data_IF_173274158072
#
_entry.id   IF_173274158072
#
_cell.length_a   1.000
_cell.length_b   1.000
_cell.length_c   1.000
_cell.angle_alpha   90.00
_cell.angle_beta   90.00
_cell.angle_gamma   90.00
#
_symmetry.space_group_name_H-M   'P 1'
#
loop_
_entity.id
_entity.type
_entity.pdbx_description
1 polymer ?
#
# COMPACT_ATOMS: atom_id res chain seq x y z
N UNK A 1 3.67 -18.61 17.59
CA UNK A 1 4.02 -18.03 16.66
C UNK A 1 3.20 -16.55 16.89
N UNK A 2 4.34 -15.10 16.91
CA UNK A 2 3.54 -14.38 16.74
C UNK A 2 3.32 -13.02 15.45
N UNK A 3 2.79 -13.64 14.72
CA UNK A 3 2.61 -12.84 13.66
C UNK A 3 2.33 -11.51 13.71
N UNK A 4 2.79 -10.49 12.84
CA UNK A 4 1.86 -9.03 12.65
C UNK A 4 1.11 -9.18 11.63
N UNK A 5 -0.44 -8.74 11.77
CA UNK A 5 -1.56 -8.81 10.61
C UNK A 5 -1.38 -7.42 10.06
N UNK A 6 -1.96 -7.37 8.96
CA UNK A 6 -2.16 -5.94 8.25
C UNK A 6 -3.58 -6.71 7.13
N UNK A 7 -3.90 -5.72 6.92
CA UNK A 7 -5.23 -5.42 5.65
C UNK A 7 -4.69 -5.09 4.59
N UNK A 8 -5.98 -5.37 3.19
CA UNK A 8 -5.02 -4.96 2.30
C UNK A 8 -6.45 -4.35 1.44
N UNK A 9 -6.41 -3.06 1.46
CA UNK A 9 -7.48 -2.36 0.52
C UNK A 9 -8.45 -3.17 -0.72
N UNK A 10 -7.76 -4.13 -1.28
CA UNK A 10 -8.51 -4.73 -2.16
C UNK A 10 -9.63 -5.64 -1.39
N UNK A 11 -9.53 -6.25 0.04
CA UNK A 11 -10.54 -6.25 0.27
C UNK A 11 -11.98 -5.56 0.73
N UNK A 12 -11.68 -3.87 0.18
CA UNK A 12 -12.85 -3.14 0.46
C UNK A 12 -13.29 -2.78 -1.05
N UNK A 13 -12.21 -3.31 -1.94
CA UNK A 13 -13.16 -3.11 -3.28
C UNK A 13 -11.76 -1.88 -3.45
N UNK A 14 -10.55 -1.45 -3.13
CA UNK A 14 -9.70 -0.68 -3.70
C UNK A 14 -8.70 -0.95 -4.30
N UNK A 15 -9.07 -1.11 -5.64
CA UNK A 15 -7.65 -1.96 -6.04
C UNK A 15 -7.42 -1.37 -7.63
N UNK A 16 -6.57 -1.79 -8.45
CA UNK A 16 -5.94 -1.00 -9.94
C UNK A 16 -7.31 -1.78 -10.60
N UNK A 17 -8.22 -2.25 -10.63
CA UNK A 17 -9.60 -2.41 -11.40
C UNK A 17 -10.67 -1.91 -10.45
N UNK A 18 -10.38 -1.13 -9.38
CA UNK A 18 -11.61 -0.63 -9.16
C UNK A 18 -11.98 0.86 -10.27
N UNK A 19 -13.59 0.45 -10.90
CA UNK A 19 -13.96 1.86 -11.71
C UNK A 19 -13.86 3.03 -11.58
N UNK A 20 -13.24 4.08 -12.18
CA UNK A 20 -13.04 5.19 -12.62
C UNK A 20 -14.79 5.92 -11.91
N UNK A 21 -14.89 6.37 -10.52
CA UNK A 21 -15.77 7.35 -10.03
C UNK A 21 -16.48 6.40 -9.31
N UNK A 22 -15.96 5.25 -8.74
CA UNK A 22 -17.06 4.30 -8.03
C UNK A 22 -16.20 4.82 -6.44
N UNK A 23 -17.82 4.71 -5.20
CA UNK A 23 -17.89 4.76 -4.18
C UNK A 23 -16.76 3.43 -3.56
N UNK A 24 -15.17 3.95 -3.15
CA UNK A 24 -14.94 3.58 -2.69
C UNK A 24 -14.43 4.33 -1.00
N UNK A 25 -14.12 3.50 -0.08
CA UNK A 25 -13.83 3.65 1.58
C UNK A 25 -12.71 4.65 1.35
N UNK A 26 -12.71 6.01 2.29
CA UNK A 26 -11.54 6.32 1.98
C UNK A 26 -10.38 6.06 2.86
N UNK A 27 -9.33 6.65 2.56
CA UNK A 27 -7.89 6.37 3.21
C UNK A 27 -8.43 5.99 4.82
N UNK A 28 -9.05 7.65 5.06
CA UNK A 28 -9.02 7.79 6.63
C UNK A 28 -10.00 7.00 7.14
N UNK A 29 -11.10 6.68 6.94
CA UNK A 29 -12.14 5.44 7.08
C UNK A 29 -11.39 4.11 6.87
N UNK A 30 -10.39 3.41 6.25
CA UNK A 30 -9.84 2.48 6.02
C UNK A 30 -8.67 2.39 7.25
N UNK A 31 -7.49 3.42 7.85
CA UNK A 31 -6.89 3.34 8.99
C UNK A 31 -7.58 3.06 9.74
N UNK A 32 -8.87 3.93 10.04
CA UNK A 32 -9.68 3.58 11.39
C UNK A 32 -10.20 2.79 11.32
N UNK A 33 -10.67 1.66 10.50
CA UNK A 33 -11.49 0.18 10.71
C UNK A 33 -10.04 -1.13 10.88
N UNK A 34 -9.16 -0.65 10.60
CA UNK A 34 -7.59 -1.96 10.51
C UNK A 34 -7.56 -1.57 11.83
N UNK A 35 -7.53 0.22 12.67
CA UNK A 35 -7.00 -0.04 13.88
C UNK A 35 -7.64 -0.66 15.02
N UNK A 36 -9.20 -0.18 14.94
CA UNK A 36 -10.41 -0.42 15.26
C UNK A 36 -10.20 -2.57 15.45
N UNK A 37 -10.13 -2.80 14.35
CA UNK A 37 -9.86 -4.69 14.26
C UNK A 37 -8.96 -4.80 14.91
N UNK A 38 -7.92 -4.47 15.14
CA UNK A 38 -6.94 -4.90 15.60
C UNK A 38 -5.79 -5.46 14.59
N UNK A 39 -5.64 -5.13 13.36
CA UNK A 39 -4.73 -4.83 12.54
C UNK A 39 -3.68 -4.28 13.27
N UNK A 40 -2.33 -4.21 12.77
CA UNK A 40 -1.30 -3.77 13.15
C UNK A 40 -0.53 -3.05 11.55
N UNK A 41 -1.36 -3.50 10.39
CA UNK A 41 -0.64 -2.44 9.27
C UNK A 41 -1.38 -2.63 8.27
N UNK A 42 -0.96 -2.49 7.10
CA UNK A 42 -1.73 -1.75 5.48
C UNK A 42 -0.92 -2.69 4.71
N UNK A 43 -1.71 -2.98 3.57
CA UNK A 43 -0.83 -3.11 2.05
C UNK A 43 -1.18 -1.53 1.71
N UNK A 44 -0.22 -1.80 0.65
CA UNK A 44 -0.30 -0.45 -0.12
C UNK A 44 -1.42 -0.06 -0.98
N UNK A 45 -2.08 -0.93 -1.59
CA UNK A 45 -3.54 -0.80 -2.29
C UNK A 45 -2.55 -0.06 -3.80
N UNK A 46 -3.45 0.79 -4.26
CA UNK A 46 -3.34 1.73 -5.47
C UNK A 46 -2.45 2.61 -5.41
N UNK A 47 -1.56 3.43 -5.92
CA UNK A 47 -0.50 3.99 -5.41
C UNK A 47 -1.15 5.70 -5.33
N UNK A 48 -0.64 5.87 -4.26
CA UNK A 48 -0.88 7.32 -3.95
C UNK A 48 -3.07 7.70 -3.17
N UNK A 49 -3.25 5.91 -2.82
CA UNK A 49 -4.89 5.82 -2.31
C UNK A 49 -4.37 6.30 -0.65
N UNK A 50 -3.22 5.91 0.08
CA UNK A 50 -3.21 5.73 1.50
C UNK A 50 -2.11 7.36 1.47
N UNK A 51 -1.98 8.24 0.86
CA UNK A 51 -0.91 8.91 0.45
C UNK A 51 0.17 8.64 0.26
N UNK A 52 0.97 10.45 0.30
CA UNK A 52 2.93 10.10 -0.02
C UNK A 52 3.54 10.79 1.08
N UNK A 53 4.73 10.41 1.00
CA UNK A 53 5.98 11.10 2.26
C UNK A 53 5.42 11.61 4.20
N UNK A 54 5.07 12.63 4.02
CA UNK A 54 4.53 12.94 5.17
C UNK A 54 2.89 12.65 5.72
N UNK A 55 2.47 13.12 4.58
CA UNK A 55 0.38 12.74 4.47
C UNK A 55 0.46 11.15 4.92
N UNK A 56 0.90 9.93 4.17
CA UNK A 56 1.41 8.71 4.17
C UNK A 56 2.08 8.55 6.02
N UNK A 57 2.88 9.01 6.32
CA UNK A 57 3.37 8.56 7.65
C UNK A 57 2.47 9.46 8.42
N UNK A 58 2.03 10.76 8.51
CA UNK A 58 1.15 11.39 9.39
C UNK A 58 -0.38 9.95 9.34
N UNK A 59 -0.59 10.37 8.46
CA UNK A 59 -1.86 8.98 8.66
C UNK A 59 -1.77 7.56 9.60
N UNK A 60 -0.48 6.86 9.39
CA UNK A 60 -0.21 5.21 9.04
C UNK A 60 0.26 5.50 11.06
N UNK A 61 0.83 6.73 11.34
CA UNK A 61 1.26 6.91 12.95
C UNK A 61 -0.07 6.89 13.07
N UNK A 62 -0.92 8.01 13.43
CA UNK A 62 -1.94 8.48 13.65
C UNK A 62 -3.33 7.09 14.13
N UNK A 63 -3.26 6.15 12.70
CA UNK A 63 -3.58 4.94 13.59
C UNK A 63 -3.00 4.24 14.30
N UNK A 64 -1.89 3.84 14.54
CA UNK A 64 -0.85 3.29 15.31
C UNK A 64 -0.56 1.94 13.88
N UNK A 65 -0.63 2.18 12.59
CA UNK A 65 -0.29 1.14 11.20
C UNK A 65 0.95 1.33 11.12
N UNK A 66 1.96 0.27 10.16
CA UNK A 66 2.97 0.31 9.46
C UNK A 66 2.24 0.11 8.04
N UNK A 67 3.12 0.37 6.83
CA UNK A 67 3.00 0.01 6.03
C UNK A 67 3.03 -1.19 5.73
N UNK A 68 3.26 -2.70 5.50
CA UNK A 68 3.33 -3.55 5.56
C UNK A 68 3.93 -4.76 3.98
N UNK A 69 3.30 -4.06 3.27
CA UNK A 69 3.89 -4.68 2.09
C UNK A 69 2.83 -3.80 0.53
N UNK A 70 2.75 -4.39 -0.70
CA UNK A 70 1.98 -4.16 -1.85
C UNK A 70 2.38 -5.12 -2.92
N UNK A 71 1.03 -5.14 -3.71
CA UNK A 71 1.14 -5.90 -5.07
C UNK A 71 1.68 -4.66 -6.15
N UNK A 72 2.61 -4.71 -7.41
CA UNK A 72 3.39 -4.00 -8.12
C UNK A 72 3.25 -4.77 -9.30
N UNK A 73 2.15 -5.03 -10.26
CA UNK A 73 1.93 -5.55 -11.70
C UNK A 73 3.21 -4.91 -12.30
N UNK A 74 4.19 -5.91 -12.54
CA UNK A 74 5.44 -6.35 -12.94
C UNK A 74 5.45 -7.29 -14.49
N UNK A 75 4.85 -6.66 -15.74
CA UNK A 75 4.95 -7.82 -17.08
C UNK A 75 6.28 -8.38 -17.26
N UNK A 76 6.85 -9.32 -16.61
CA UNK A 76 8.16 -9.66 -16.61
C UNK A 76 8.50 -10.60 -17.82
N UNK A 77 7.23 -11.45 -18.70
CA UNK A 77 7.23 -11.83 -19.63
C UNK A 77 7.15 -10.94 -21.42
N UNK A 78 7.33 -10.02 -21.19
CA UNK A 78 6.79 -8.93 -22.20
C UNK A 78 7.73 -7.80 -21.83
N UNK A 79 8.87 -7.97 -22.73
CA UNK A 79 9.81 -6.51 -22.79
C UNK A 79 9.27 -5.38 -22.77
N UNK A 80 8.06 -5.11 -23.90
CA UNK A 80 7.60 -3.74 -23.75
C UNK A 80 6.68 -3.42 -22.72
N UNK A 81 5.84 -4.47 -22.55
CA UNK A 81 4.89 -4.43 -21.10
C UNK A 81 5.53 -3.51 -19.74
N UNK A 82 7.05 -4.40 -20.01
CA UNK A 82 7.77 -4.52 -18.42
C UNK A 82 8.78 -2.69 -18.45
N UNK A 83 8.69 -2.31 -19.76
CA UNK A 83 9.46 -1.25 -19.63
C UNK A 83 8.39 -0.48 -19.75
N UNK A 84 7.55 -0.42 -19.70
CA UNK A 84 6.28 0.64 -19.58
C UNK A 84 5.53 0.75 -18.24
N UNK A 85 5.62 -0.26 -17.59
CA UNK A 85 5.10 -0.77 -16.11
C UNK A 85 6.43 -0.13 -15.13
N UNK A 86 7.86 0.73 -16.05
CA UNK A 86 8.77 1.14 -14.69
C UNK A 86 8.78 2.25 -13.67
N UNK A 87 7.58 3.47 -14.67
CA UNK A 87 7.68 4.32 -14.03
C UNK A 87 6.69 4.41 -13.09
N UNK A 88 5.65 3.36 -13.27
CA UNK A 88 4.62 2.80 -11.88
C UNK A 88 5.51 2.28 -11.04
N UNK A 89 6.40 1.61 -11.01
CA UNK A 89 7.19 0.47 -10.01
C UNK A 89 8.03 1.61 -9.48
N UNK A 90 8.68 2.76 -9.76
CA UNK A 90 9.48 3.52 -8.98
C UNK A 90 8.80 4.72 -8.04
N UNK A 91 7.00 5.07 -8.65
CA UNK A 91 6.13 5.68 -8.23
C UNK A 91 6.04 4.61 -6.81
N UNK A 92 6.44 3.68 -6.75
CA UNK A 92 5.39 2.52 -5.88
C UNK A 92 6.86 2.48 -4.45
N UNK A 93 7.81 2.26 -5.38
CA UNK A 93 8.98 1.93 -4.41
C UNK A 93 9.32 3.12 -3.47
N UNK A 94 9.12 4.18 -4.15
CA UNK A 94 9.55 5.68 -3.87
C UNK A 94 8.33 5.38 -2.18
N UNK A 95 7.04 5.19 -2.53
CA UNK A 95 6.32 5.34 -1.19
C UNK A 95 6.82 3.91 0.13
N UNK A 96 7.51 2.95 -0.49
CA UNK A 96 7.79 1.89 0.42
C UNK A 96 9.43 2.61 1.09
N UNK A 97 10.02 3.67 0.52
CA UNK A 97 11.27 4.41 0.93
C UNK A 97 10.55 5.25 1.89
N UNK A 98 9.54 6.13 1.57
CA UNK A 98 8.95 7.07 2.69
C UNK A 98 8.35 6.58 3.92
N UNK A 99 7.84 5.25 3.62
CA UNK A 99 7.34 4.38 4.86
C UNK A 99 8.42 4.21 6.11
N UNK A 100 9.63 3.25 5.08
CA UNK A 100 10.30 2.87 6.33
C UNK A 100 11.44 4.33 6.80
N UNK A 101 11.58 5.68 6.10
CA UNK A 101 12.07 6.43 6.83
C UNK A 101 11.34 6.27 8.01
N UNK A 102 9.98 6.34 8.34
CA UNK A 102 9.49 6.47 10.09
C UNK A 102 10.05 5.35 10.85
N UNK A 103 11.27 4.59 10.49
CA UNK A 103 11.64 3.98 11.39
C UNK A 103 11.03 2.42 11.73
N UNK A 104 9.96 1.83 11.19
CA UNK A 104 8.85 1.03 11.28
C UNK A 104 9.50 -0.15 12.19
N UNK A 105 8.58 -1.14 13.07
CA UNK A 105 9.34 -2.36 13.75
C UNK A 105 9.94 -3.21 12.65
N UNK A 106 8.99 -3.23 11.41
CA UNK A 106 8.92 -4.12 10.11
C UNK A 106 9.32 -3.14 8.70
N UNK A 107 10.16 -3.13 8.03
CA UNK A 107 10.42 -2.81 6.67
C UNK A 107 9.29 -3.30 5.56
N UNK A 108 8.26 -2.54 5.19
CA UNK A 108 7.57 -2.86 4.23
C UNK A 108 8.03 -3.42 2.80
N UNK A 109 7.38 -4.84 2.40
CA UNK A 109 7.94 -5.42 1.16
C UNK A 109 7.04 -5.64 0.25
N UNK A 110 7.79 -4.50 -1.01
CA UNK A 110 6.44 -4.90 -2.26
C UNK A 110 7.08 -6.35 -2.74
N UNK A 111 5.70 -6.72 -3.53
CA UNK A 111 5.65 -8.30 -3.74
C UNK A 111 5.45 -7.72 -5.49
N UNK A 112 6.52 -8.11 -6.55
CA UNK A 112 7.00 -7.87 -7.85
C UNK A 112 6.11 -8.87 -8.39
N UNK A 113 5.14 -9.02 -9.49
CA UNK A 113 4.84 -10.15 -10.60
C UNK A 113 4.18 -10.00 -11.44
N UNK A 114 3.90 -10.60 -12.07
CA UNK A 114 3.04 -11.00 -13.46
C UNK A 114 1.65 -11.84 -13.14
#
# INVERSE_FOLDING_TARGET
MRATVAGAPVSFGVFELTPEGAEVVTPDDMVEALAETGYAGIDLGPVGYVGRGRELRDRLAGAGLELAGGWIQLPLSDDDAFEAALPELRASLRVFQEAAEAGPARLPLPTLAD
#
